data_IF_611137619017
#
_entry.id   IF_611137619017
#
_cell.length_a   1.000
_cell.length_b   1.000
_cell.length_c   1.000
_cell.angle_alpha   90.00
_cell.angle_beta   90.00
_cell.angle_gamma   90.00
#
_symmetry.space_group_name_H-M   'P 1'
#
loop_
_entity.id
_entity.type
_entity.pdbx_description
1 polymer ?
#
# COMPACT_ATOMS: atom_id res chain seq x y z
N UNK A 1 -22.87 6.12 -6.11
CA UNK A 1 -21.78 5.21 -6.29
C UNK A 1 -21.73 4.13 -4.99
N UNK A 2 -21.62 3.04 -5.18
CA UNK A 2 -21.32 1.84 -3.99
C UNK A 2 -19.63 1.80 -4.14
N UNK A 3 -19.36 2.44 -3.09
CA UNK A 3 -18.05 2.41 -2.57
C UNK A 3 -17.13 0.87 -2.08
N UNK A 4 -16.32 0.45 -2.84
CA UNK A 4 -15.65 -1.12 -2.14
C UNK A 4 -14.83 -0.67 -1.75
N UNK A 5 -14.66 -0.95 -0.21
CA UNK A 5 -13.25 -1.24 1.18
C UNK A 5 -12.88 -2.10 0.40
N UNK A 6 -11.38 -2.75 0.41
CA UNK A 6 -10.78 -3.73 0.37
C UNK A 6 -9.90 -3.61 1.56
N UNK A 7 -10.06 -4.41 2.48
CA UNK A 7 -8.82 -4.60 3.42
C UNK A 7 -8.46 -6.04 4.04
N UNK A 8 -7.20 -6.01 4.76
CA UNK A 8 -6.43 -7.64 5.16
C UNK A 8 -5.56 -6.77 6.04
N UNK A 9 -5.89 -7.39 7.47
CA UNK A 9 -5.13 -7.15 8.61
C UNK A 9 -3.81 -8.37 8.30
N UNK A 10 -2.49 -8.21 8.92
CA UNK A 10 -1.83 -8.56 8.75
C UNK A 10 -0.40 -8.07 9.63
N UNK A 11 0.23 -9.25 10.58
CA UNK A 11 1.50 -8.99 11.05
C UNK A 11 2.51 -8.74 10.19
N UNK A 12 3.01 -7.78 10.57
CA UNK A 12 4.58 -6.98 9.77
C UNK A 12 6.16 -7.17 10.80
N UNK A 13 6.75 -6.71 10.63
CA UNK A 13 8.24 -6.71 11.18
C UNK A 13 9.00 -5.50 11.10
N UNK A 14 8.91 -4.83 11.88
CA UNK A 14 9.48 -3.73 11.77
C UNK A 14 10.99 -3.97 12.23
N UNK A 15 12.16 -3.49 11.26
CA UNK A 15 13.27 -3.94 11.14
C UNK A 15 13.84 -2.84 12.19
N UNK A 16 14.88 -3.21 13.33
CA UNK A 16 15.27 -2.04 13.77
C UNK A 16 17.08 -2.27 13.50
N UNK A 17 17.50 -3.32 13.27
CA UNK A 17 18.52 -3.83 13.10
C UNK A 17 18.67 -5.56 12.17
N UNK A 18 19.90 -5.58 11.63
CA UNK A 18 20.16 -6.97 11.24
C UNK A 18 19.45 -8.31 12.22
N UNK A 19 19.40 -7.98 13.71
CA UNK A 19 19.68 -9.36 14.45
C UNK A 19 17.94 -8.78 14.89
N UNK A 20 17.75 -7.97 15.08
CA UNK A 20 16.39 -7.18 16.12
C UNK A 20 15.05 -6.99 14.57
N UNK A 21 14.14 -7.73 15.12
CA UNK A 21 12.77 -7.36 14.60
C UNK A 21 11.67 -7.46 15.63
N UNK A 22 10.47 -6.48 15.43
CA UNK A 22 9.53 -6.28 16.80
C UNK A 22 8.04 -6.39 15.63
N UNK A 23 7.26 -7.05 16.30
CA UNK A 23 5.69 -7.39 15.21
C UNK A 23 5.51 -6.44 15.40
N UNK A 24 4.16 -5.86 14.29
CA UNK A 24 3.69 -4.48 13.74
C UNK A 24 2.54 -4.98 13.54
N UNK A 25 1.17 -4.87 14.44
CA UNK A 25 -0.36 -5.23 13.94
C UNK A 25 -0.57 -4.11 12.56
N UNK A 26 -0.70 -4.45 11.38
CA UNK A 26 -0.98 -3.57 10.27
C UNK A 26 -2.24 -3.74 9.80
N UNK A 27 -2.90 -3.04 9.00
CA UNK A 27 -4.64 -2.82 8.30
C UNK A 27 -3.84 -2.35 7.03
N UNK A 28 -3.86 -3.07 6.03
CA UNK A 28 -3.89 -2.20 4.45
C UNK A 28 -5.24 -2.33 4.03
N UNK A 29 -6.03 -1.07 3.66
CA UNK A 29 -6.60 -0.87 2.83
C UNK A 29 -6.71 0.12 1.78
N UNK A 30 -7.91 -0.43 0.51
CA UNK A 30 -7.86 -0.03 -0.32
C UNK A 30 -9.33 0.29 -0.53
N UNK A 31 -9.54 1.66 -1.14
CA UNK A 31 -10.80 2.16 -1.37
C UNK A 31 -11.20 2.79 -2.80
N UNK A 32 -11.96 2.48 -3.27
CA UNK A 32 -12.85 2.55 -4.81
C UNK A 32 -12.81 3.72 -5.35
N UNK A 33 -13.14 4.62 -4.14
CA UNK A 33 -13.35 6.35 -3.95
C UNK A 33 -11.61 6.82 -4.19
N UNK A 34 -10.75 6.30 -3.91
CA UNK A 34 -9.43 6.60 -3.78
C UNK A 34 -8.60 5.43 -4.74
N UNK A 35 -9.00 5.43 -5.71
CA UNK A 35 -8.20 4.14 -6.71
C UNK A 35 -6.84 3.85 -7.13
N UNK A 36 -6.34 5.40 -6.77
CA UNK A 36 -4.79 5.37 -6.88
C UNK A 36 -4.03 5.03 -5.96
N UNK A 37 -4.29 4.85 -4.49
CA UNK A 37 -4.16 4.92 -3.49
C UNK A 37 -4.01 3.69 -2.49
N UNK A 38 -2.98 3.44 -1.47
CA UNK A 38 -2.95 2.41 -0.61
C UNK A 38 -2.86 2.85 0.41
N UNK A 39 -3.93 2.57 1.60
CA UNK A 39 -3.33 3.31 2.88
C UNK A 39 -3.17 2.05 3.78
N UNK A 40 -2.08 2.35 4.66
CA UNK A 40 -2.02 1.42 5.35
C UNK A 40 -1.54 2.17 7.10
N UNK A 41 -2.28 1.41 7.78
CA UNK A 41 -2.74 1.86 9.41
C UNK A 41 -1.62 0.66 10.13
N UNK A 42 -0.20 1.22 10.73
CA UNK A 42 0.11 0.34 11.78
C UNK A 42 -0.08 0.59 13.45
N UNK A 43 0.46 -0.33 14.09
CA UNK A 43 0.15 -0.29 15.30
C UNK A 43 -1.68 0.17 15.42
N UNK A 44 -2.26 -0.61 14.69
CA UNK A 44 -3.82 -0.81 14.44
C UNK A 44 -4.58 -0.75 16.01
N UNK A 45 -3.57 -1.31 16.91
CA UNK A 45 -4.10 -1.70 18.48
C UNK A 45 -3.79 -0.41 19.89
N UNK A 46 -3.11 0.54 19.10
CA UNK A 46 -2.63 1.41 20.05
C UNK A 46 -3.60 2.85 20.36
N UNK A 47 -3.58 3.51 20.47
CA UNK A 47 -4.49 4.64 20.74
C UNK A 47 -3.81 5.96 19.75
N UNK A 48 -2.75 5.71 19.08
CA UNK A 48 -2.14 6.67 18.03
C UNK A 48 -2.07 5.62 17.06
N UNK A 49 -2.25 5.39 16.03
CA UNK A 49 -2.19 4.64 14.95
C UNK A 49 -1.32 5.39 13.91
N UNK A 50 -0.50 4.90 13.04
CA UNK A 50 0.54 5.53 12.36
C UNK A 50 -0.29 5.38 10.90
N UNK A 51 -0.45 6.43 10.12
CA UNK A 51 -1.06 6.19 8.60
C UNK A 51 -0.19 6.55 7.49
N UNK A 52 -0.11 5.56 6.76
CA UNK A 52 1.22 6.36 5.72
C UNK A 52 -0.22 5.80 4.11
N UNK A 53 0.11 6.39 3.37
CA UNK A 53 -0.67 6.45 1.84
C UNK A 53 0.34 6.60 0.98
N UNK A 54 -0.12 6.14 -0.36
CA UNK A 54 1.17 5.55 -1.28
C UNK A 54 0.66 5.48 -2.39
N UNK A 55 1.66 5.25 -2.94
CA UNK A 55 0.32 4.84 -4.99
C UNK A 55 -0.28 2.86 -4.85
N UNK A 56 -0.93 2.76 -5.20
CA UNK A 56 -1.41 1.59 -5.90
C UNK A 56 -0.43 0.70 -6.47
N UNK A 57 -0.02 1.49 -7.55
CA UNK A 57 1.12 0.97 -8.48
C UNK A 57 2.17 0.70 -7.67
N UNK A 58 2.82 1.47 -6.89
CA UNK A 58 3.75 1.36 -6.84
C UNK A 58 4.00 0.00 -5.38
N UNK A 59 2.98 -0.38 -5.25
CA UNK A 59 2.93 -1.76 -4.00
C UNK A 59 3.20 -2.87 -5.37
N UNK A 60 2.86 -2.41 -6.40
CA UNK A 60 2.00 -3.70 -7.55
C UNK A 60 3.58 -3.61 -7.90
N UNK A 61 4.36 -2.59 -8.21
CA UNK A 61 5.38 -2.99 -8.86
C UNK A 61 6.58 -4.11 -7.88
N UNK A 62 6.65 -2.89 -6.29
CA UNK A 62 7.20 -3.64 -5.32
C UNK A 62 7.61 -4.57 -5.12
N UNK A 63 6.20 -5.58 -5.18
CA UNK A 63 6.42 -7.24 -5.07
C UNK A 63 6.68 -7.50 -6.02
N UNK A 64 7.34 -7.14 -7.06
CA UNK A 64 8.01 -7.82 -8.64
C UNK A 64 9.12 -7.10 -8.83
N UNK A 65 9.77 -6.12 -8.10
CA UNK A 65 11.21 -5.64 -8.37
C UNK A 65 11.38 -4.16 -7.62
N UNK A 66 12.20 -4.21 -6.95
CA UNK A 66 12.83 -2.71 -6.74
C UNK A 66 12.71 -1.24 -7.13
N UNK A 67 11.69 -0.64 -6.42
CA UNK A 67 11.03 0.99 -6.87
C UNK A 67 10.30 1.60 -5.96
N UNK A 68 10.24 2.94 -6.27
CA UNK A 68 9.90 4.13 -5.73
C UNK A 68 10.75 4.72 -4.74
N UNK A 69 10.76 6.09 -5.09
CA UNK A 69 11.52 7.47 -4.83
C UNK A 69 11.14 8.50 -3.58
N UNK A 70 12.06 9.15 -3.17
CA UNK A 70 11.41 9.74 -1.91
C UNK A 70 11.17 8.64 -0.45
N UNK A 71 10.26 8.88 -0.40
CA UNK A 71 9.66 8.66 1.44
C UNK A 71 9.51 7.63 1.26
N UNK A 72 8.54 6.80 0.15
CA UNK A 72 8.23 5.35 0.03
C UNK A 72 9.65 4.70 -1.15
N UNK A 73 10.03 3.43 -0.44
CA UNK A 73 10.64 2.10 -1.45
C UNK A 73 10.18 1.12 -1.01
N UNK A 74 10.05 0.27 -2.05
CA UNK A 74 9.42 -0.84 -1.91
C UNK A 74 10.22 -1.95 -2.60
N UNK A 75 10.58 -3.18 -2.08
CA UNK A 75 11.35 -4.04 -2.96
C UNK A 75 11.63 -5.37 -2.47
N UNK A 76 10.76 -6.58 -3.50
CA UNK A 76 11.03 -7.97 -2.76
C UNK A 76 12.25 -8.52 -2.07
N UNK A 77 12.56 -9.01 -1.79
CA UNK A 77 13.32 -10.12 -1.16
C UNK A 77 13.26 -11.66 -0.15
N UNK A 78 14.04 -12.26 0.06
CA UNK A 78 13.94 -13.35 0.78
C UNK A 78 14.43 -13.28 2.57
N UNK A 79 13.74 -13.51 3.50
CA UNK A 79 13.81 -13.41 4.64
C UNK A 79 13.49 -14.76 4.94
N UNK A 80 14.60 -15.77 5.97
CA UNK A 80 14.55 -16.91 6.61
C UNK A 80 13.59 -17.67 5.58
N UNK A 81 14.28 -18.31 4.20
CA UNK A 81 13.99 -18.74 3.09
C UNK A 81 12.16 -18.59 2.91
N UNK A 82 11.88 -17.41 3.13
CA UNK A 82 10.47 -17.15 2.72
C UNK A 82 10.17 -15.76 2.17
N UNK A 83 9.70 -15.57 0.82
CA UNK A 83 9.45 -14.23 0.15
C UNK A 83 8.47 -13.29 1.19
N UNK A 84 9.23 -12.13 0.78
CA UNK A 84 8.90 -10.92 1.72
C UNK A 84 8.83 -9.90 0.87
N UNK A 85 7.72 -8.74 0.86
CA UNK A 85 8.10 -7.05 0.51
C UNK A 85 8.70 -6.67 1.53
N UNK A 86 10.16 -5.35 1.21
CA UNK A 86 10.23 -4.59 2.30
C UNK A 86 9.96 -3.29 1.72
N UNK A 87 9.39 -2.27 2.57
CA UNK A 87 8.51 -0.96 2.78
C UNK A 87 9.64 -0.37 4.01
N UNK A 88 10.47 0.64 2.77
CA UNK A 88 10.88 1.63 3.58
C UNK A 88 10.40 3.03 3.54
N UNK A 89 9.84 3.71 4.67
CA UNK A 89 9.04 5.05 5.00
C UNK A 89 10.32 5.82 5.56
N UNK A 90 9.96 6.94 4.81
CA UNK A 90 11.06 8.04 5.47
C UNK A 90 10.30 8.94 6.01
N UNK A 91 10.07 10.06 7.04
CA UNK A 91 9.51 11.24 7.25
C UNK A 91 10.40 12.30 7.87
N UNK A 92 9.94 13.21 8.55
CA UNK A 92 10.67 13.99 9.14
C UNK A 92 10.80 13.52 10.39
N UNK A 93 10.10 13.17 11.11
CA UNK A 93 9.63 12.43 12.49
C UNK A 93 10.52 10.80 12.40
N UNK A 94 11.77 10.53 11.70
CA UNK A 94 12.27 9.48 11.45
C UNK A 94 11.74 8.13 10.06
N UNK A 95 12.63 7.15 9.96
CA UNK A 95 12.86 6.22 9.14
C UNK A 95 11.79 4.96 9.99
N UNK A 96 11.19 3.92 8.63
CA UNK A 96 11.01 2.85 8.84
C UNK A 96 11.10 1.85 8.46
N UNK A 97 11.77 0.63 8.35
CA UNK A 97 12.06 -0.63 7.38
C UNK A 97 10.61 -1.42 8.22
N UNK A 98 10.01 -2.07 7.39
CA UNK A 98 8.90 -2.68 7.49
C UNK A 98 8.94 -4.05 6.60
N UNK A 99 8.74 -5.62 7.05
CA UNK A 99 9.04 -6.76 6.52
C UNK A 99 7.22 -6.85 6.02
N UNK A 100 6.91 -7.63 5.22
CA UNK A 100 5.91 -7.69 4.81
C UNK A 100 5.46 -8.72 3.74
N UNK A 101 4.77 -10.49 4.65
CA UNK A 101 4.90 -11.66 3.95
C UNK A 101 4.38 -11.20 2.26
N UNK A 102 5.14 -12.16 1.39
CA UNK A 102 4.58 -10.87 -0.09
C UNK A 102 3.19 -11.74 -0.31
N UNK A 103 3.08 -13.52 0.12
CA UNK A 103 1.62 -13.95 -0.35
C UNK A 103 0.58 -12.91 -0.12
N UNK A 104 0.44 -12.55 1.06
CA UNK A 104 -0.59 -12.15 1.31
C UNK A 104 -0.88 -10.86 0.82
N UNK A 105 0.14 -9.74 0.91
CA UNK A 105 0.20 -8.42 0.27
C UNK A 105 -0.42 -9.15 -1.39
N UNK A 106 -0.22 -9.90 -2.09
CA UNK A 106 -0.04 -10.00 -3.34
C UNK A 106 -1.65 -10.42 -3.54
N UNK A 107 -2.05 -11.52 -2.66
CA UNK A 107 -3.51 -12.01 -2.73
C UNK A 107 -4.64 -10.48 -2.35
N UNK A 108 -3.55 -9.73 -1.83
CA UNK A 108 -4.43 -8.11 -1.07
C UNK A 108 -4.65 -7.09 -2.33
N UNK A 109 -4.02 -7.24 -2.90
CA UNK A 109 -3.66 -6.49 -4.53
C UNK A 109 -4.31 -7.20 -5.58
N UNK A 110 -4.33 -8.33 -5.34
CA UNK A 110 -5.02 -9.07 -6.39
C UNK A 110 -6.90 -8.81 -6.96
N UNK A 111 -7.50 -8.55 -5.50
CA UNK A 111 -8.24 -8.02 -5.31
C UNK A 111 -8.59 -6.64 -4.90
N UNK A 112 -7.94 -5.75 -4.92
CA UNK A 112 -7.60 -4.51 -5.11
C UNK A 112 -8.11 -4.28 -6.86
N UNK A 113 -7.37 -4.87 -7.69
CA UNK A 113 -7.02 -4.81 -9.10
C UNK A 113 -8.56 -5.34 -9.81
N UNK A 114 -9.20 -6.08 -8.83
CA UNK A 114 -10.68 -6.82 -9.18
C UNK A 114 -11.74 -5.66 -9.29
N UNK A 115 -11.68 -4.94 -8.13
CA UNK A 115 -12.40 -3.95 -7.69
C UNK A 115 -12.22 -3.12 -8.75
N UNK A 116 -11.19 -2.36 -9.09
CA UNK A 116 -10.71 -1.45 -10.26
C UNK A 116 -10.07 -1.44 -11.08
N UNK A 117 -9.96 -2.03 -12.11
CA UNK A 117 -8.93 -3.09 -12.67
C UNK A 117 -7.82 -1.60 -13.05
N UNK A 118 -6.51 -1.93 -13.23
CA UNK A 118 -5.45 -0.81 -13.94
C UNK A 118 -6.03 -0.25 -15.40
N UNK A 119 -6.07 1.23 -15.35
CA UNK A 119 -6.19 2.33 -16.25
C UNK A 119 -7.64 2.19 -16.32
N UNK A 120 -8.68 1.65 -15.37
CA UNK A 120 -9.96 2.37 -15.36
C UNK A 120 -10.33 3.32 -13.88
N UNK A 121 -9.55 3.65 -13.62
CA UNK A 121 -9.04 4.90 -12.05
C UNK A 121 -9.90 5.85 -12.39
N UNK A 122 -9.39 6.25 -13.73
CA UNK A 122 -10.35 7.72 -13.75
C UNK A 122 -11.58 7.55 -14.02
N UNK A 123 -11.70 6.82 -15.10
CA UNK A 123 -13.23 6.20 -14.95
C UNK A 123 -14.26 5.89 -13.50
N UNK A 124 -13.74 5.33 -12.75
CA UNK A 124 -14.58 5.47 -11.21
C UNK A 124 -14.52 6.58 -10.63
N UNK A 125 -13.68 7.39 -11.09
CA UNK A 125 -13.68 8.73 -10.55
C UNK A 125 -14.32 10.13 -11.33
N UNK A 126 -14.80 9.37 -12.66
CA UNK A 126 -15.46 10.12 -13.50
C UNK A 126 -14.74 11.51 -13.73
N UNK A 127 -13.71 11.49 -13.99
CA UNK A 127 -12.76 12.54 -14.27
C UNK A 127 -13.21 12.71 -15.41
N UNK A 128 -13.14 11.90 -16.74
CA UNK A 128 -13.74 12.50 -18.00
C UNK A 128 -14.99 13.43 -18.00
N UNK A 129 -15.84 12.80 -17.26
CA UNK A 129 -16.99 13.36 -17.54
C UNK A 129 -17.13 14.83 -16.87
N UNK A 130 -16.36 15.19 -15.47
CA UNK A 130 -15.85 16.31 -14.64
C UNK A 130 -15.46 16.95 -15.84
N UNK A 131 -14.53 16.67 -16.33
CA UNK A 131 -13.08 17.61 -17.60
C UNK A 131 -14.10 17.98 -18.33
N UNK A 132 -14.95 17.19 -19.45
CA UNK A 132 -16.15 17.47 -20.19
C UNK A 132 -16.64 18.93 -19.90
N UNK A 133 -17.31 19.07 -18.86
CA UNK A 133 -18.16 20.09 -18.00
C UNK A 133 -17.38 21.53 -17.54
N UNK A 134 -16.27 21.52 -17.14
CA UNK A 134 -14.84 22.60 -17.17
C UNK A 134 -14.76 22.89 -18.72
N UNK A 135 -14.57 21.78 -19.53
CA UNK A 135 -14.11 22.55 -20.65
C UNK A 135 -15.30 22.78 -21.99
N UNK A 136 -16.10 22.73 -21.54
CA UNK A 136 -17.59 22.97 -22.24
C UNK A 136 -17.87 24.50 -22.14
N UNK A 137 -16.76 25.11 -22.30
CA UNK A 137 -17.16 26.84 -22.84
C UNK A 137 -17.01 27.12 -24.44
#
# INVERSE_FOLDING_TARGET
>A
MHHTVVERELELRLILSPERAIPVPARLSYHSDDPYAVHIAFHINSEQPVHWTFSRDLLVEGVFRPCGHGDVRVWPTKAEGRSVVLMALSSPDGDALLEAPSAQVSAWLERTLRVVPPGTEGEQLGIDDALDQLLAR
#
